data_IF_757131802403
#
_entry.id   IF_757131802403
#
_cell.length_a   1.000
_cell.length_b   1.000
_cell.length_c   1.000
_cell.angle_alpha   90.00
_cell.angle_beta   90.00
_cell.angle_gamma   90.00
#
_symmetry.space_group_name_H-M   'P 1'
#
loop_
_entity.id
_entity.type
_entity.pdbx_description
1 polymer ?
#
# COMPACT_ATOMS: atom_id res chain seq x y z
N UNK A 1 -16.95 55.78 -4.88
CA UNK A 1 -18.31 56.22 -5.17
C UNK A 1 -18.91 54.94 -5.35
N UNK A 2 -19.96 54.68 -5.13
CA UNK A 2 -21.27 53.58 -5.47
C UNK A 2 -20.89 52.14 -5.01
N UNK A 3 -21.52 51.98 -3.83
CA UNK A 3 -21.74 50.34 -3.31
C UNK A 3 -23.04 49.76 -4.19
N UNK A 4 -22.79 48.49 -4.68
CA UNK A 4 -23.63 47.78 -4.85
C UNK A 4 -24.44 46.52 -4.34
N UNK A 5 -24.96 46.28 -3.35
CA UNK A 5 -25.36 44.86 -2.66
C UNK A 5 -26.55 44.44 -3.64
N UNK A 6 -26.32 43.13 -3.71
CA UNK A 6 -27.36 42.19 -4.41
C UNK A 6 -27.65 41.05 -3.48
N UNK A 7 -28.05 40.84 -2.73
CA UNK A 7 -28.78 39.23 -2.14
C UNK A 7 -29.37 38.52 -2.77
N UNK A 8 -29.25 37.37 -3.62
CA UNK A 8 -30.38 36.46 -4.01
C UNK A 8 -30.34 35.30 -2.93
N UNK A 9 -31.42 35.07 -1.91
CA UNK A 9 -32.13 34.17 -1.51
C UNK A 9 -32.69 33.31 -2.24
N UNK A 10 -32.12 31.72 -2.54
CA UNK A 10 -32.92 31.01 -3.36
C UNK A 10 -32.98 29.62 -3.22
N UNK A 11 -34.18 29.15 -2.46
CA UNK A 11 -34.38 27.59 -2.99
C UNK A 11 -33.78 25.96 -2.03
N UNK A 12 -34.38 25.70 -1.21
CA UNK A 12 -33.98 24.36 -0.72
C UNK A 12 -34.78 24.06 -1.56
N UNK A 13 -34.28 22.34 -2.47
CA UNK A 13 -35.02 21.58 -2.80
C UNK A 13 -34.52 20.29 -2.32
N UNK A 14 -34.76 19.56 -1.69
CA UNK A 14 -34.65 18.37 -0.95
C UNK A 14 -35.44 17.47 -2.10
N UNK A 15 -34.47 16.48 -3.54
CA UNK A 15 -35.41 15.51 -4.12
C UNK A 15 -34.79 14.21 -3.36
N UNK A 16 -35.75 13.52 -2.56
CA UNK A 16 -35.72 11.88 -2.21
C UNK A 16 -36.03 11.12 -3.40
N UNK A 17 -34.81 10.78 -4.45
CA UNK A 17 -35.44 9.50 -5.20
C UNK A 17 -35.12 8.37 -4.77
N UNK A 18 -36.36 7.85 -3.96
CA UNK A 18 -37.08 6.39 -3.78
C UNK A 18 -37.39 6.14 -5.63
N UNK A 19 -36.87 5.01 -6.26
CA UNK A 19 -37.51 4.56 -7.09
C UNK A 19 -36.64 3.33 -8.36
N UNK A 20 -36.66 2.87 -8.09
CA UNK A 20 -36.90 1.24 -8.57
C UNK A 20 -36.83 0.69 -10.39
N UNK A 21 -36.02 -0.08 -10.54
CA UNK A 21 -35.97 -0.74 -11.90
C UNK A 21 -35.04 -0.58 -12.18
N UNK A 22 -34.03 -1.71 -12.71
CA UNK A 22 -34.44 -3.52 -12.60
C UNK A 22 -34.20 -3.80 -13.59
N UNK A 23 -32.90 -4.51 -14.13
CA UNK A 23 -32.65 -5.06 -15.49
C UNK A 23 -30.95 -5.50 -15.50
N UNK A 24 -30.70 -6.98 -15.41
CA UNK A 24 -29.70 -7.43 -15.39
C UNK A 24 -29.19 -7.45 -17.39
N UNK A 25 -27.43 -7.08 -16.96
CA UNK A 25 -26.96 -8.12 -18.18
C UNK A 25 -25.99 -8.69 -17.60
N UNK A 26 -26.29 -9.91 -17.43
CA UNK A 26 -24.66 -11.49 -17.32
C UNK A 26 -23.37 -10.65 -16.58
N UNK A 27 -23.46 -11.24 -15.54
CA UNK A 27 -21.94 -11.71 -15.25
C UNK A 27 -21.52 -13.09 -15.50
N UNK A 28 -20.73 -13.47 -15.80
CA UNK A 28 -20.42 -15.23 -15.96
C UNK A 28 -19.66 -15.14 -14.12
N UNK A 29 -20.56 -15.90 -13.75
CA UNK A 29 -19.91 -15.91 -11.85
C UNK A 29 -19.05 -16.23 -12.13
N UNK A 30 -17.89 -16.00 -10.42
CA UNK A 30 -16.91 -16.60 -9.77
C UNK A 30 -17.36 -16.85 -8.90
N UNK A 31 -18.24 -17.82 -8.31
CA UNK A 31 -18.83 -18.09 -6.82
C UNK A 31 -17.59 -18.55 -6.17
N UNK A 32 -16.83 -17.72 -5.25
CA UNK A 32 -15.88 -18.35 -4.65
C UNK A 32 -15.40 -17.17 -3.04
N UNK A 33 -16.25 -17.85 -2.36
CA UNK A 33 -15.37 -17.59 -0.88
C UNK A 33 -15.87 -16.30 0.01
N UNK A 34 -16.57 -16.48 0.46
CA UNK A 34 -16.92 -15.20 1.75
C UNK A 34 -15.46 -15.30 2.64
N UNK A 35 -14.52 -14.37 2.50
CA UNK A 35 -13.44 -14.03 3.77
C UNK A 35 -14.13 -13.13 4.14
N UNK A 36 -14.50 -13.08 5.57
CA UNK A 36 -14.29 -12.34 6.60
C UNK A 36 -13.20 -12.03 6.56
N UNK A 37 -12.28 -11.36 5.74
CA UNK A 37 -11.31 -10.56 6.31
C UNK A 37 -11.33 -9.38 7.45
N UNK A 38 -10.97 -9.12 8.30
CA UNK A 38 -11.05 -8.27 9.01
C UNK A 38 -10.53 -7.09 8.38
N UNK A 39 -10.40 -6.05 9.12
CA UNK A 39 -10.07 -4.92 7.42
C UNK A 39 -8.86 -4.48 8.00
N UNK A 40 -7.61 -4.30 7.27
CA UNK A 40 -5.95 -4.36 7.17
C UNK A 40 -6.05 -3.65 8.56
N UNK A 41 -5.46 -4.07 10.38
CA UNK A 41 -4.47 -3.30 11.02
C UNK A 41 -3.73 -2.73 10.73
N UNK A 42 -3.83 -1.56 10.41
CA UNK A 42 -2.47 -0.37 10.83
C UNK A 42 -1.79 -0.51 12.24
N UNK A 43 -0.19 -0.71 11.69
CA UNK A 43 0.25 -0.35 12.87
C UNK A 43 1.43 1.13 12.48
N UNK A 44 2.01 1.55 13.47
CA UNK A 44 2.86 2.46 13.87
C UNK A 44 4.49 1.75 13.06
N UNK A 45 4.60 1.06 13.22
CA UNK A 45 6.02 0.29 12.87
C UNK A 45 6.05 -1.12 12.77
N UNK A 46 6.93 -1.85 11.92
CA UNK A 46 6.93 -2.94 12.26
C UNK A 46 8.42 -3.34 12.34
N UNK A 47 8.57 -4.53 13.22
CA UNK A 47 10.39 -5.30 13.40
C UNK A 47 10.58 -6.15 12.36
N UNK A 48 11.61 -6.08 11.19
CA UNK A 48 12.15 -6.40 10.04
C UNK A 48 11.96 -7.89 10.09
N UNK A 49 11.82 -8.66 11.62
CA UNK A 49 12.20 -10.07 11.04
C UNK A 49 10.32 -10.85 11.67
N UNK A 50 9.82 -10.05 11.60
CA UNK A 50 8.45 -10.45 11.71
C UNK A 50 7.79 -9.96 10.08
N UNK A 51 8.32 -9.51 9.05
CA UNK A 51 7.58 -9.01 7.80
C UNK A 51 7.33 -10.86 7.61
N UNK A 52 7.79 -11.90 7.65
CA UNK A 52 7.48 -12.78 7.27
C UNK A 52 6.08 -13.49 8.08
N UNK A 53 5.29 -12.27 9.04
CA UNK A 53 3.91 -13.09 9.24
C UNK A 53 3.03 -12.20 8.10
N UNK A 54 3.21 -11.28 7.37
CA UNK A 54 2.52 -10.93 6.26
C UNK A 54 1.91 -9.21 6.57
N UNK A 55 2.62 -8.39 5.54
CA UNK A 55 2.87 -6.94 6.23
C UNK A 55 3.03 -6.15 4.70
N UNK A 56 1.52 -4.84 4.23
CA UNK A 56 2.57 -4.21 3.59
C UNK A 56 2.94 -2.82 3.64
N UNK A 57 3.41 -2.70 2.96
CA UNK A 57 4.80 -1.23 3.33
C UNK A 57 4.17 0.05 1.99
N UNK A 58 3.25 0.97 2.42
CA UNK A 58 3.17 1.35 1.23
C UNK A 58 3.54 3.33 1.47
N UNK A 59 3.92 3.50 1.11
CA UNK A 59 5.30 4.72 0.55
C UNK A 59 5.24 5.67 -0.51
N UNK A 60 6.27 6.57 -0.46
CA UNK A 60 6.59 7.34 -2.03
C UNK A 60 7.92 7.34 -1.82
N UNK A 61 8.48 7.35 -3.10
CA UNK A 61 9.87 8.02 -3.35
C UNK A 61 10.25 8.64 -3.56
N UNK A 62 11.47 9.55 -3.73
CA UNK A 62 11.95 10.91 -3.47
C UNK A 62 11.25 11.66 -4.94
N UNK A 63 10.69 10.95 -5.92
CA UNK A 63 10.15 11.35 -7.53
C UNK A 63 8.41 11.47 -6.81
N UNK A 64 7.92 10.96 -5.67
CA UNK A 64 6.68 11.54 -5.34
C UNK A 64 5.66 10.03 -5.99
N UNK A 65 6.37 8.97 -6.37
CA UNK A 65 5.78 7.85 -7.31
C UNK A 65 5.60 7.02 -5.76
N UNK A 66 3.85 7.05 -5.76
CA UNK A 66 3.84 5.90 -5.14
C UNK A 66 4.11 4.31 -5.08
N UNK A 67 4.68 3.94 -3.61
CA UNK A 67 5.42 2.66 -3.61
C UNK A 67 4.85 1.69 -2.71
N UNK A 68 4.26 0.61 -2.83
CA UNK A 68 3.97 -0.74 -2.37
C UNK A 68 5.05 -2.28 -2.13
N UNK A 69 5.24 -2.23 -0.86
CA UNK A 69 5.84 -3.89 -0.42
C UNK A 69 4.68 -4.59 0.47
N UNK A 70 4.54 -5.62 -0.45
CA UNK A 70 3.47 -6.41 0.30
C UNK A 70 4.85 -7.84 0.40
N UNK A 71 5.31 -8.11 1.77
CA UNK A 71 5.82 -9.17 1.97
C UNK A 71 4.87 -10.19 3.28
N UNK A 72 4.82 -11.42 2.52
CA UNK A 72 4.03 -12.58 2.16
C UNK A 72 4.58 -14.06 3.10
N UNK A 73 3.88 -13.90 4.18
CA UNK A 73 4.22 -15.35 4.89
C UNK A 73 4.65 -16.74 4.51
N UNK A 74 5.10 -16.79 3.47
CA UNK A 74 5.71 -17.98 2.31
C UNK A 74 6.85 -17.33 2.00
N UNK A 75 7.36 -16.20 2.66
CA UNK A 75 9.17 -15.48 2.46
C UNK A 75 8.77 -14.78 1.35
N UNK A 76 8.05 -14.34 0.02
CA UNK A 76 7.61 -13.62 -0.67
C UNK A 76 7.60 -12.58 -0.68
N UNK A 77 7.66 -11.11 -1.79
CA UNK A 77 7.16 -10.20 -2.02
C UNK A 77 6.75 -9.71 -3.29
N UNK A 78 5.62 -8.98 -3.08
CA UNK A 78 5.15 -7.76 -4.12
C UNK A 78 5.74 -6.53 -3.64
N UNK A 79 6.91 -5.98 -5.46
CA UNK A 79 7.02 -4.50 -4.91
C UNK A 79 6.24 -3.70 -6.41
N UNK A 80 5.49 -2.79 -5.95
CA UNK A 80 5.29 -2.08 -6.86
C UNK A 80 5.85 -0.48 -6.98
N UNK A 81 6.68 0.29 -7.76
CA UNK A 81 6.69 1.15 -7.75
C UNK A 81 6.49 1.76 -9.16
N UNK A 82 5.38 2.88 -9.03
CA UNK A 82 4.39 3.53 -10.22
C UNK A 82 3.77 2.18 -10.84
N UNK A 83 4.31 2.47 -12.54
CA UNK A 83 3.91 1.31 -13.26
C UNK A 83 4.46 0.01 -13.32
N UNK A 84 5.69 0.11 -12.17
CA UNK A 84 6.44 -1.53 -12.45
C UNK A 84 6.27 -2.31 -11.38
N UNK A 85 6.28 -3.28 -11.39
CA UNK A 85 6.29 -4.87 -11.07
C UNK A 85 7.23 -5.25 -10.75
N UNK A 86 7.70 -6.09 -9.73
CA UNK A 86 8.71 -6.79 -9.09
C UNK A 86 8.49 -8.30 -8.33
N UNK A 87 8.67 -9.06 -8.13
CA UNK A 87 8.27 -10.13 -7.35
C UNK A 87 9.18 -10.95 -7.40
N UNK A 88 9.09 -12.06 -6.35
CA UNK A 88 10.00 -12.68 -5.99
C UNK A 88 10.42 -13.18 -4.51
N UNK A 89 11.41 -13.56 -4.06
CA UNK A 89 12.07 -13.91 -2.71
C UNK A 89 12.28 -13.07 -1.54
N UNK A 90 12.39 -12.61 -0.44
CA UNK A 90 12.95 -12.36 0.83
C UNK A 90 13.79 -12.86 2.17
N UNK A 91 14.39 -12.57 2.10
CA UNK A 91 15.59 -12.89 3.62
C UNK A 91 16.05 -11.78 4.20
N UNK A 92 15.73 -11.74 5.86
CA UNK A 92 16.65 -11.02 6.67
C UNK A 92 17.96 -11.60 7.31
N UNK A 93 18.93 -10.69 6.89
CA UNK A 93 20.11 -10.84 7.42
C UNK A 93 20.50 -10.28 8.84
N UNK A 94 20.57 -11.58 9.60
CA UNK A 94 20.79 -11.50 11.47
C UNK A 94 22.24 -10.60 11.62
N UNK A 95 23.20 -10.44 10.69
CA UNK A 95 24.34 -9.89 11.26
C UNK A 95 24.07 -8.28 10.66
N UNK A 96 23.22 -7.95 10.04
CA UNK A 96 23.38 -6.12 9.27
C UNK A 96 22.09 -5.83 9.26
N UNK A 97 20.83 -6.20 10.17
CA UNK A 97 19.68 -5.95 9.80
C UNK A 97 19.63 -5.63 8.60
N UNK A 98 19.56 -6.26 7.79
CA UNK A 98 18.64 -5.90 6.27
C UNK A 98 17.95 -7.11 5.53
N UNK A 99 17.08 -6.37 4.78
CA UNK A 99 16.39 -7.69 3.61
C UNK A 99 16.80 -7.72 2.45
N UNK A 100 16.84 -9.00 2.29
CA UNK A 100 17.60 -9.26 1.05
C UNK A 100 16.49 -9.36 0.22
N UNK A 101 16.31 -9.15 -0.72
CA UNK A 101 15.01 -9.57 -1.96
C UNK A 101 15.61 -9.90 -3.17
N UNK A 102 15.09 -11.32 -3.72
CA UNK A 102 15.60 -11.35 -5.53
C UNK A 102 14.68 -11.25 -5.87
N UNK A 103 14.47 -11.10 -7.30
CA UNK A 103 13.38 -10.86 -7.91
C UNK A 103 13.45 -12.10 -9.07
N UNK A 104 12.27 -12.72 -9.80
CA UNK A 104 12.48 -13.61 -11.00
C UNK A 104 12.97 -13.51 -12.13
N UNK A 105 13.32 -11.98 -12.31
CA UNK A 105 13.63 -11.98 -13.34
C UNK A 105 15.59 -11.41 -13.31
N UNK A 106 15.88 -12.08 -11.68
CA UNK A 106 17.28 -12.26 -11.68
C UNK A 106 18.22 -10.67 -11.12
N UNK A 107 17.08 -10.05 -11.02
CA UNK A 107 17.56 -8.37 -9.79
C UNK A 107 18.10 -9.15 -8.21
N UNK A 108 18.17 -7.89 -7.39
CA UNK A 108 18.82 -8.41 -6.20
C UNK A 108 18.82 -7.12 -5.63
N UNK A 109 18.26 -6.78 -4.41
CA UNK A 109 18.15 -5.80 -3.69
C UNK A 109 17.97 -5.70 -2.19
N UNK A 110 18.67 -4.44 -1.79
CA UNK A 110 18.73 -4.99 -0.40
C UNK A 110 17.77 -3.37 0.56
N UNK A 111 17.38 -3.58 1.13
CA UNK A 111 16.96 -2.69 2.47
C UNK A 111 17.88 -2.58 4.07
N UNK A 112 18.33 -1.49 3.79
CA UNK A 112 19.19 -1.67 5.31
C UNK A 112 18.32 -0.50 6.12
N UNK A 113 17.88 -1.21 7.02
CA UNK A 113 16.69 -0.43 8.47
C UNK A 113 17.46 0.04 9.04
N UNK A 114 18.93 -0.16 9.66
CA UNK A 114 19.75 0.29 10.69
C UNK A 114 19.78 -0.52 12.09
N UNK A 115 18.65 -0.44 12.32
CA UNK A 115 17.93 -0.97 13.67
C UNK A 115 16.79 -1.89 13.36
N UNK A 116 16.64 -2.46 12.60
CA UNK A 116 15.85 -3.60 12.51
C UNK A 116 14.27 -3.09 12.81
N UNK A 117 13.50 -1.59 12.25
CA UNK A 117 12.15 -1.48 11.89
C UNK A 117 11.83 -0.45 10.66
N UNK A 118 11.24 -1.09 10.21
CA UNK A 118 10.20 0.08 9.74
C UNK A 118 9.38 1.19 10.30
N UNK A 119 9.16 1.95 9.79
CA UNK A 119 8.04 3.06 10.77
C UNK A 119 7.67 4.10 9.99
N UNK A 120 6.30 4.37 9.91
CA UNK A 120 5.17 5.37 9.51
C UNK A 120 6.33 6.68 9.80
N UNK A 121 6.32 7.51 8.41
CA UNK A 121 7.20 8.60 8.86
C UNK A 121 8.78 8.73 8.49
N UNK A 122 9.36 7.58 8.53
CA UNK A 122 10.37 7.20 7.82
C UNK A 122 11.11 6.78 6.65
N UNK A 123 12.20 7.56 6.57
CA UNK A 123 13.32 7.04 5.27
C UNK A 123 13.59 5.91 5.42
N UNK A 124 13.63 4.78 4.39
CA UNK A 124 14.64 3.59 4.08
C UNK A 124 14.89 3.64 2.44
N UNK A 125 16.55 2.71 2.33
CA UNK A 125 16.94 3.21 1.44
C UNK A 125 17.22 1.89 0.88
N UNK A 126 16.69 1.84 -0.91
CA UNK A 126 16.61 0.63 -1.52
C UNK A 126 18.53 0.33 -2.26
N UNK A 127 19.20 -0.06 -1.95
CA UNK A 127 20.76 0.06 -2.70
C UNK A 127 20.91 -0.02 -3.99
N UNK A 128 20.63 -0.89 -4.42
CA UNK A 128 20.09 -1.45 -5.87
C UNK A 128 19.50 -0.25 -6.85
N UNK A 129 18.48 -0.35 -6.16
CA UNK A 129 17.58 0.87 -7.04
C UNK A 129 18.00 2.27 -6.96
N UNK A 130 18.57 2.49 -5.94
CA UNK A 130 19.08 4.12 -5.72
C UNK A 130 17.92 5.47 -5.28
N UNK A 131 17.11 4.64 -4.81
CA UNK A 131 15.63 5.31 -4.06
C UNK A 131 15.80 4.85 -2.44
N UNK A 132 15.56 6.34 -1.96
CA UNK A 132 15.01 6.51 -0.65
C UNK A 132 13.26 6.19 -1.02
N UNK A 133 12.73 5.49 0.15
CA UNK A 133 11.44 5.59 0.49
C UNK A 133 11.21 6.07 1.86
N UNK A 134 9.75 7.01 1.26
CA UNK A 134 9.24 7.47 2.83
C UNK A 134 7.93 6.67 2.90
N UNK A 135 7.83 5.81 3.93
CA UNK A 135 6.74 5.06 4.69
C UNK A 135 5.34 5.89 4.82
N UNK A 136 4.15 5.70 4.82
CA UNK A 136 3.24 6.34 4.79
C UNK A 136 2.11 5.65 5.65
N UNK A 137 2.09 4.47 5.06
CA UNK A 137 1.53 3.23 6.26
C UNK A 137 1.74 2.09 5.83
N UNK A 138 1.38 1.60 7.01
CA UNK A 138 1.98 0.12 7.36
C UNK A 138 0.60 -0.55 7.93
N UNK A 139 0.40 -2.03 6.38
CA UNK A 139 -0.68 -2.55 6.93
C UNK A 139 -0.66 -4.35 7.19
N UNK A 140 -0.97 -4.73 8.26
CA UNK A 140 -1.22 -6.30 8.20
C UNK A 140 -1.91 -7.26 7.41
N UNK A 141 -1.58 -7.70 6.47
CA UNK A 141 -2.04 -8.68 5.21
C UNK A 141 -2.19 -10.02 4.96
N UNK A 142 -2.82 -10.84 4.90
CA UNK A 142 -3.33 -11.92 4.55
C UNK A 142 -2.55 -12.12 3.33
N UNK A 143 -1.32 -12.57 3.28
CA UNK A 143 -0.96 -13.45 2.00
C UNK A 143 0.31 -14.41 2.45
#
# INVERSE_FOLDING_TARGET
MKKLISLVIGGIAVIALNGCGGGSSGTPGDTGGGGNNPPPVTVEQVDIYALHEGYRILGHDSDDRDVSFDYCSDYTYFYYRGNSRFTGTFNISGDTVTINMWDDQGGSYVIDTGDGYLRVGEDYYIYDVGDDIIVDEILEIDC
#
